data_IF_562646667309
#
_entry.id   IF_562646667309
#
_cell.length_a   1.000
_cell.length_b   1.000
_cell.length_c   1.000
_cell.angle_alpha   90.00
_cell.angle_beta   90.00
_cell.angle_gamma   90.00
#
_symmetry.space_group_name_H-M   'P 1'
#
loop_
_entity.id
_entity.type
_entity.pdbx_description
1 polymer ?
#
# COMPACT_ATOMS: atom_id res chain seq x y z
N UNK A 1 52.04 4.67 37.20
CA UNK A 1 51.23 3.29 36.17
C UNK A 1 49.97 4.57 35.91
N UNK A 2 49.76 4.35 34.62
CA UNK A 2 48.94 4.53 33.64
C UNK A 2 47.38 3.61 33.75
N UNK A 3 46.38 4.00 34.43
CA UNK A 3 45.35 2.96 34.35
C UNK A 3 44.76 2.71 32.72
N UNK A 4 44.35 1.14 32.10
CA UNK A 4 43.91 1.39 31.05
C UNK A 4 42.53 2.33 30.79
N UNK A 5 42.18 2.80 30.40
CA UNK A 5 40.80 3.20 29.84
C UNK A 5 40.44 2.41 29.24
N UNK A 6 39.39 1.58 30.09
CA UNK A 6 38.81 0.40 29.29
C UNK A 6 37.74 1.10 28.09
N UNK A 7 37.90 0.11 26.80
CA UNK A 7 36.82 0.73 25.98
C UNK A 7 35.79 0.66 26.27
N UNK A 8 34.99 1.83 25.72
CA UNK A 8 33.10 1.79 26.34
C UNK A 8 33.42 0.78 25.31
N UNK A 9 31.98 -0.01 25.64
CA UNK A 9 31.52 -0.70 24.70
C UNK A 9 30.25 0.10 23.93
N UNK A 10 30.70 1.26 23.17
CA UNK A 10 29.31 1.84 21.86
C UNK A 10 29.09 0.38 21.65
N UNK A 11 27.73 -0.62 22.06
CA UNK A 11 27.23 -0.79 21.06
C UNK A 11 26.53 1.09 20.77
N UNK A 12 26.55 1.09 20.03
CA UNK A 12 25.63 2.16 19.05
C UNK A 12 24.36 1.74 18.82
N UNK A 13 23.38 1.81 20.30
CA UNK A 13 22.44 0.75 19.84
C UNK A 13 21.37 1.14 18.96
N UNK A 14 21.18 0.91 17.94
CA UNK A 14 20.85 0.87 16.82
C UNK A 14 19.42 1.10 16.23
N UNK A 15 19.39 2.63 15.87
CA UNK A 15 17.99 3.28 16.23
C UNK A 15 16.74 2.55 16.01
N UNK A 16 16.09 2.02 16.91
CA UNK A 16 14.67 1.94 16.57
C UNK A 16 13.54 2.56 15.93
N UNK A 17 12.90 1.89 15.08
CA UNK A 17 11.79 2.51 13.50
C UNK A 17 10.66 1.74 13.91
N UNK A 18 9.03 2.80 13.59
CA UNK A 18 8.40 2.78 13.47
C UNK A 18 8.04 2.33 11.86
N UNK A 19 7.97 1.54 11.12
CA UNK A 19 7.62 1.10 9.67
C UNK A 19 6.31 1.04 9.66
N UNK A 20 6.19 2.11 8.24
CA UNK A 20 4.33 2.21 7.77
C UNK A 20 5.17 2.45 6.11
N UNK A 21 3.93 0.87 6.04
CA UNK A 21 4.16 0.36 4.25
C UNK A 21 2.98 1.52 4.09
N UNK A 22 2.87 1.91 2.62
CA UNK A 22 2.54 2.77 1.99
C UNK A 22 1.56 2.35 0.67
N UNK A 23 0.73 1.89 0.65
CA UNK A 23 0.37 1.23 -0.86
C UNK A 23 -0.43 2.44 -1.57
N UNK A 24 -0.57 2.82 -3.24
CA UNK A 24 -1.30 3.86 -3.65
C UNK A 24 -1.53 3.75 -4.88
N UNK A 25 -3.00 4.29 -5.32
CA UNK A 25 -3.42 3.98 -6.73
C UNK A 25 -3.23 2.98 -6.89
N UNK A 26 -3.51 1.56 -6.59
CA UNK A 26 -3.99 -0.06 -6.97
C UNK A 26 -4.59 -0.08 -7.82
N UNK A 27 -5.55 1.26 -8.09
CA UNK A 27 -7.05 0.48 -9.10
C UNK A 27 -7.55 -0.43 -9.69
N UNK A 28 -8.17 -1.44 -8.85
CA UNK A 28 -8.56 -2.18 -8.97
C UNK A 28 -9.77 -2.25 -10.32
N UNK A 29 -9.64 -3.26 -10.78
CA UNK A 29 -10.70 -3.22 -12.30
C UNK A 29 -10.17 -2.51 -13.73
N UNK A 30 -8.88 -1.58 -13.38
CA UNK A 30 -8.26 -1.05 -14.58
C UNK A 30 -7.36 -1.72 -14.96
N UNK A 31 -7.32 -1.32 -16.64
CA UNK A 31 -6.30 -2.29 -17.48
C UNK A 31 -4.82 -1.53 -17.22
N UNK A 32 -4.31 -0.65 -16.58
CA UNK A 32 -3.56 -0.14 -16.29
C UNK A 32 -2.63 -0.43 -14.86
N UNK A 33 -4.03 -1.08 -14.00
CA UNK A 33 -2.96 -1.95 -12.85
C UNK A 33 -1.98 -2.91 -13.24
N UNK A 34 -1.05 -2.82 -12.54
CA UNK A 34 0.32 -3.08 -12.65
C UNK A 34 0.28 -5.00 -12.17
N UNK A 35 0.60 -5.83 -12.74
CA UNK A 35 0.47 -6.97 -11.86
C UNK A 35 2.13 -8.16 -12.79
N UNK A 36 2.23 -8.80 -11.31
CA UNK A 36 2.90 -9.64 -11.66
C UNK A 36 2.58 -10.95 -11.54
N UNK A 37 3.31 -12.28 -12.48
CA UNK A 37 2.56 -13.44 -12.09
C UNK A 37 3.93 -14.04 -11.46
N UNK A 38 2.86 -15.03 -10.24
CA UNK A 38 2.98 -15.88 -9.64
C UNK A 38 3.17 -17.39 -10.16
N UNK A 39 3.96 -17.85 -11.09
CA UNK A 39 4.09 -19.31 -11.57
C UNK A 39 3.99 -20.62 -11.00
N UNK A 40 3.91 -20.36 -9.51
CA UNK A 40 4.55 -21.31 -8.89
C UNK A 40 5.73 -21.99 -8.10
N UNK A 41 6.79 -20.65 -9.00
CA UNK A 41 8.08 -21.28 -8.19
C UNK A 41 8.51 -21.66 -6.62
N UNK A 42 7.81 -20.63 -6.41
CA UNK A 42 8.12 -20.63 -4.89
C UNK A 42 6.54 -21.74 -4.04
N UNK A 43 6.25 -22.62 -4.69
CA UNK A 43 5.03 -23.34 -3.99
C UNK A 43 3.50 -23.08 -4.33
N UNK A 44 3.33 -21.60 -5.06
CA UNK A 44 2.23 -20.92 -4.55
C UNK A 44 1.42 -21.35 -5.59
N UNK A 45 -0.20 -21.33 -6.11
CA UNK A 45 -1.18 -20.93 -7.01
C UNK A 45 -0.56 -19.99 -8.25
N UNK A 46 -0.88 -20.48 -9.44
CA UNK A 46 -0.63 -19.78 -10.53
C UNK A 46 -2.21 -18.44 -10.19
N UNK A 47 -1.45 -16.99 -10.17
CA UNK A 47 -1.71 -16.47 -9.68
C UNK A 47 -1.54 -14.51 -10.60
N UNK A 48 -1.88 -13.64 -10.80
CA UNK A 48 -1.24 -12.38 -10.96
C UNK A 48 -1.71 -11.77 -9.73
N UNK A 49 -0.73 -11.19 -9.28
CA UNK A 49 -0.13 -10.36 -7.87
C UNK A 49 -0.48 -8.84 -8.43
N UNK A 50 -1.10 -7.83 -7.86
CA UNK A 50 -0.87 -6.31 -8.10
C UNK A 50 0.17 -5.90 -7.14
N UNK A 51 0.77 -4.78 -7.05
CA UNK A 51 2.24 -4.47 -6.32
C UNK A 51 2.20 -4.82 -4.94
N UNK A 52 1.47 -4.29 -4.49
CA UNK A 52 1.02 -4.36 -2.84
C UNK A 52 0.61 -6.22 -2.36
N UNK A 53 -0.36 -6.92 -2.89
CA UNK A 53 -0.51 -8.31 -3.14
C UNK A 53 0.96 -9.09 -3.24
N UNK A 54 1.90 -8.72 -4.28
CA UNK A 54 3.75 -9.21 -4.46
C UNK A 54 4.40 -9.11 -3.25
N UNK A 55 4.47 -7.66 -3.24
CA UNK A 55 4.81 -7.46 -1.69
C UNK A 55 4.54 -7.82 -0.24
N UNK A 56 3.35 -8.44 -0.23
CA UNK A 56 2.50 -9.16 1.01
C UNK A 56 3.56 -10.69 0.88
N UNK A 57 2.82 -10.98 -0.62
CA UNK A 57 3.26 -12.57 -0.69
C UNK A 57 4.71 -12.35 -0.41
N UNK A 58 6.29 -11.40 -0.96
CA UNK A 58 7.64 -11.44 -0.70
C UNK A 58 7.46 -11.76 0.95
N UNK A 59 7.15 -11.02 1.65
CA UNK A 59 6.72 -11.26 2.86
C UNK A 59 6.00 -12.09 3.57
N UNK A 60 5.26 -13.38 2.74
CA UNK A 60 4.97 -14.37 3.24
C UNK A 60 5.58 -14.99 2.55
N UNK A 61 6.41 -15.66 1.56
CA UNK A 61 7.73 -16.50 1.35
C UNK A 61 9.02 -16.05 2.13
N UNK A 62 9.13 -14.83 3.28
CA UNK A 62 10.22 -15.23 4.31
C UNK A 62 9.61 -15.27 5.70
N UNK A 63 8.19 -16.10 6.33
CA UNK A 63 7.52 -16.43 6.69
C UNK A 63 7.47 -15.29 7.96
N UNK A 64 7.38 -13.96 7.50
CA UNK A 64 7.48 -12.48 8.52
C UNK A 64 6.20 -13.03 9.04
N UNK A 65 5.33 -13.31 8.50
CA UNK A 65 3.73 -13.07 9.83
C UNK A 65 3.75 -14.24 10.68
N UNK A 66 4.45 -14.99 11.24
CA UNK A 66 4.67 -15.98 12.32
C UNK A 66 5.94 -15.38 13.00
N UNK A 67 5.01 -15.28 14.54
CA UNK A 67 5.45 -14.81 15.74
C UNK A 67 5.57 -13.37 15.69
N UNK A 68 5.21 -12.78 15.37
CA UNK A 68 5.79 -11.08 15.11
C UNK A 68 7.15 -10.57 14.63
N UNK A 69 7.07 -11.46 13.87
CA UNK A 69 8.30 -10.97 12.57
C UNK A 69 8.11 -9.76 12.11
N UNK A 70 7.21 -9.74 11.47
CA UNK A 70 6.73 -8.71 10.44
C UNK A 70 7.42 -7.17 11.19
N UNK A 71 8.36 -6.44 10.09
CA UNK A 71 8.87 -5.12 10.43
C UNK A 71 7.76 -3.96 10.59
N UNK A 72 6.63 -4.29 10.00
CA UNK A 72 5.65 -3.31 9.48
C UNK A 72 4.86 -3.08 10.70
N UNK A 73 4.57 -2.10 10.92
CA UNK A 73 3.70 -1.51 12.26
C UNK A 73 2.23 -0.67 11.91
N UNK A 74 2.38 0.03 10.46
CA UNK A 74 1.41 0.62 9.74
C UNK A 74 1.17 -0.16 8.64
N UNK A 75 -0.03 0.23 8.27
CA UNK A 75 -0.19 0.37 6.52
C UNK A 75 -1.34 1.24 5.94
N UNK A 76 -1.24 1.90 4.91
CA UNK A 76 -2.24 2.95 4.07
C UNK A 76 -2.36 2.30 3.14
N UNK A 77 -3.35 2.47 2.71
CA UNK A 77 -3.81 2.53 0.92
C UNK A 77 -4.30 4.13 0.93
N UNK A 78 -3.64 4.87 0.03
CA UNK A 78 -3.77 6.21 -0.44
C UNK A 78 -4.44 6.04 -1.89
N UNK A 79 -5.64 7.12 -1.79
CA UNK A 79 -6.57 6.75 -3.00
C UNK A 79 -6.47 5.86 -3.92
N UNK A 80 -7.87 5.96 -4.49
CA UNK A 80 -7.93 4.76 -5.56
C UNK A 80 -7.84 3.67 -5.34
N UNK A 81 -8.29 2.93 -4.26
CA UNK A 81 -8.36 1.38 -4.32
C UNK A 81 -8.80 0.91 -5.48
N UNK A 82 -10.24 1.18 -5.94
CA UNK A 82 -11.07 1.04 -7.10
C UNK A 82 -10.71 1.65 -8.23
N UNK A 83 -10.73 1.82 -9.72
CA UNK A 83 -10.67 2.68 -10.41
C UNK A 83 -11.93 3.50 -10.32
N UNK A 84 -13.27 3.30 -10.40
CA UNK A 84 -14.56 3.49 -10.78
C UNK A 84 -14.73 3.74 -12.24
N UNK A 85 -15.50 4.49 -12.91
CA UNK A 85 -15.67 5.06 -13.91
C UNK A 85 -15.21 6.35 -14.12
N UNK A 86 -13.69 6.33 -15.28
CA UNK A 86 -12.94 7.93 -15.64
C UNK A 86 -13.80 7.98 -17.20
N UNK A 87 -14.69 8.16 -16.99
CA UNK A 87 -15.21 8.70 -18.10
C UNK A 87 -14.74 9.24 -19.93
N UNK A 88 -13.64 9.15 -19.49
CA UNK A 88 -12.61 9.75 -20.61
C UNK A 88 -11.66 8.62 -20.95
N UNK A 89 -11.40 7.74 -20.29
CA UNK A 89 -10.00 7.47 -20.73
C UNK A 89 -10.59 5.61 -20.42
N UNK A 90 -11.91 5.07 -19.73
CA UNK A 90 -12.28 3.73 -19.98
C UNK A 90 -12.81 3.56 -21.56
N UNK A 91 -12.32 4.31 -22.45
CA UNK A 91 -12.54 4.00 -23.95
C UNK A 91 -10.87 3.83 -24.13
N UNK A 92 -9.94 4.10 -23.76
CA UNK A 92 -8.89 3.78 -24.20
C UNK A 92 -8.35 2.20 -24.13
N UNK A 93 -7.81 1.85 -25.50
CA UNK A 93 -7.40 0.08 -25.15
C UNK A 93 -6.34 0.28 -25.13
N UNK A 94 -5.82 -0.73 -24.41
CA UNK A 94 -4.80 -1.06 -23.84
C UNK A 94 -3.56 -1.77 -24.62
N UNK A 95 -2.86 -1.30 -24.97
CA UNK A 95 -1.80 -1.54 -26.18
C UNK A 95 -1.75 -3.37 -26.35
N UNK A 96 -1.79 -4.15 -25.60
CA UNK A 96 -1.86 -6.13 -25.39
C UNK A 96 -3.21 -6.18 -25.28
N UNK A 97 -3.95 -5.19 -25.68
CA UNK A 97 -5.65 -6.27 -25.84
C UNK A 97 -5.54 -6.19 -27.26
N UNK A 98 -5.91 -7.99 -27.28
CA UNK A 98 -6.26 -8.24 -28.60
C UNK A 98 -7.42 -8.45 -29.19
N UNK A 99 -7.91 -7.93 -30.43
CA UNK A 99 -9.51 -8.17 -30.94
C UNK A 99 -9.70 -9.61 -30.63
N UNK A 100 -11.36 -10.19 -30.90
CA UNK A 100 -12.08 -11.19 -30.31
C UNK A 100 -11.81 -12.35 -31.20
N UNK A 101 -11.26 -12.24 -32.81
CA UNK A 101 -11.29 -12.85 -33.63
C UNK A 101 -9.39 -13.37 -33.41
N UNK A 102 -8.73 -12.18 -32.98
CA UNK A 102 -7.71 -12.80 -32.99
C UNK A 102 -7.36 -13.90 -31.83
N UNK A 103 -8.10 -13.92 -30.55
CA UNK A 103 -7.75 -14.48 -29.29
C UNK A 103 -8.39 -15.94 -29.83
N UNK A 104 -9.80 -16.01 -30.53
CA UNK A 104 -10.19 -17.33 -31.07
C UNK A 104 -9.25 -17.76 -31.88
N UNK A 105 -8.38 -17.19 -33.18
CA UNK A 105 -7.75 -17.91 -33.70
C UNK A 105 -5.59 -18.23 -33.00
N UNK A 106 -5.78 -17.90 -31.72
CA UNK A 106 -4.59 -17.88 -30.93
C UNK A 106 -5.03 -19.47 -30.38
N UNK A 107 -6.16 -19.25 -29.60
CA UNK A 107 -6.72 -20.66 -28.99
C UNK A 107 -7.57 -21.91 -29.44
N UNK A 108 -7.36 -21.72 -31.30
CA UNK A 108 -7.63 -22.62 -32.23
C UNK A 108 -5.87 -23.32 -32.04
N UNK A 109 -4.96 -22.88 -32.40
CA UNK A 109 -4.32 -22.95 -32.70
C UNK A 109 -3.53 -23.97 -31.41
N UNK A 110 -3.93 -23.33 -30.43
CA UNK A 110 -3.27 -23.93 -28.89
C UNK A 110 -3.77 -25.56 -28.37
N UNK A 111 -5.48 -25.65 -29.18
CA UNK A 111 -5.60 -26.42 -29.21
C UNK A 111 -5.62 -27.90 -29.85
N UNK A 112 -5.10 -27.15 -31.24
CA UNK A 112 -4.62 -28.43 -32.31
C UNK A 112 -3.43 -28.76 -32.07
N UNK A 113 -2.55 -27.69 -31.02
CA UNK A 113 -1.14 -28.25 -30.64
C UNK A 113 -1.02 -29.42 -29.65
N UNK A 114 -2.10 -29.12 -28.40
CA UNK A 114 -2.49 -30.01 -27.50
C UNK A 114 -3.36 -31.45 -28.30
N UNK A 115 -4.14 -31.56 -28.77
CA UNK A 115 -4.48 -32.28 -29.44
C UNK A 115 -3.22 -33.62 -29.74
N UNK A 116 -2.16 -32.91 -30.05
CA UNK A 116 -0.84 -34.20 -30.51
C UNK A 116 -0.33 -34.01 -30.08
N UNK A 117 -0.05 -33.53 -28.67
CA UNK A 117 0.99 -33.21 -27.50
C UNK A 117 1.13 -34.90 -26.43
N UNK A 118 2.44 -35.11 -26.17
CA UNK A 118 2.39 -35.90 -25.31
C UNK A 118 2.03 -35.04 -24.19
N UNK A 119 2.00 -35.81 -23.16
CA UNK A 119 1.35 -35.60 -21.39
C UNK A 119 2.16 -34.44 -21.16
N UNK A 120 3.40 -34.48 -20.57
CA UNK A 120 4.34 -33.35 -20.51
C UNK A 120 4.35 -31.75 -21.26
N UNK A 121 4.65 -31.88 -22.68
CA UNK A 121 4.19 -31.00 -23.58
C UNK A 121 2.49 -30.20 -23.37
N UNK A 122 1.67 -31.03 -22.77
CA UNK A 122 0.14 -31.11 -23.13
C UNK A 122 -0.18 -29.88 -21.73
N UNK A 123 0.37 -30.57 -20.78
CA UNK A 123 0.66 -29.55 -19.28
C UNK A 123 1.28 -27.85 -19.56
N UNK A 124 2.21 -28.42 -20.33
CA UNK A 124 2.89 -26.76 -20.59
C UNK A 124 1.92 -26.02 -21.79
N UNK A 125 1.09 -26.19 -22.45
CA UNK A 125 0.46 -25.79 -23.21
C UNK A 125 -0.75 -25.39 -22.82
N UNK A 126 -1.10 -26.17 -21.82
CA UNK A 126 -2.58 -25.88 -20.94
C UNK A 126 -2.16 -24.25 -20.04
N UNK A 127 -0.82 -24.44 -19.15
CA UNK A 127 -0.21 -23.56 -18.33
C UNK A 127 -0.47 -22.64 -18.74
N UNK A 128 0.22 -22.42 -20.24
CA UNK A 128 0.25 -21.26 -21.50
C UNK A 128 -0.89 -20.78 -21.50
N UNK A 129 -1.66 -21.44 -21.89
CA UNK A 129 -3.06 -20.78 -22.45
C UNK A 129 -3.77 -20.56 -20.97
N UNK A 130 -3.65 -20.71 -19.73
CA UNK A 130 -4.24 -19.91 -18.91
C UNK A 130 -3.88 -18.63 -18.66
N UNK A 131 -2.41 -18.74 -18.86
CA UNK A 131 -2.00 -17.21 -18.88
C UNK A 131 -2.44 -16.22 -19.65
N UNK A 132 -1.88 -17.04 -21.11
CA UNK A 132 -2.56 -15.85 -22.02
C UNK A 132 -4.22 -15.21 -21.63
N UNK A 133 -5.10 -16.27 -21.72
CA UNK A 133 -6.88 -15.64 -21.33
C UNK A 133 -6.37 -15.04 -20.31
N UNK A 134 -5.92 -15.33 -18.91
CA UNK A 134 -6.04 -14.21 -17.47
C UNK A 134 -5.19 -13.06 -18.11
N UNK A 135 -3.99 -13.04 -18.70
CA UNK A 135 -3.93 -12.04 -19.48
C UNK A 135 -4.42 -10.89 -20.41
N UNK A 136 -5.23 -11.68 -21.17
CA UNK A 136 -6.28 -11.09 -22.05
C UNK A 136 -7.19 -10.69 -21.23
N UNK A 137 -7.95 -10.84 -20.25
CA UNK A 137 -9.05 -10.44 -19.27
C UNK A 137 -8.56 -9.77 -18.56
N UNK A 138 -7.13 -9.28 -17.91
CA UNK A 138 -6.55 -8.67 -17.04
C UNK A 138 -6.66 -7.39 -17.71
N UNK A 139 -6.02 -7.45 -18.87
CA UNK A 139 -5.62 -5.99 -19.99
C UNK A 139 -7.21 -5.65 -20.70
N UNK A 140 -8.21 -5.73 -20.28
CA UNK A 140 -9.61 -5.48 -20.62
C UNK A 140 -10.46 -4.74 -19.95
N UNK A 141 -9.64 -4.62 -18.47
CA UNK A 141 -10.10 -4.16 -17.35
C UNK A 141 -11.53 -5.23 -16.89
N UNK A 142 -12.19 -3.83 -15.75
CA UNK A 142 -13.58 -4.01 -15.38
C UNK A 142 -14.27 -2.93 -15.17
N UNK A 143 -15.26 -2.75 -15.71
CA UNK A 143 -15.88 -1.44 -15.82
C UNK A 143 -17.01 -1.26 -14.91
N UNK A 144 -17.59 -2.34 -14.49
CA UNK A 144 -18.70 -2.37 -13.49
C UNK A 144 -18.37 -2.08 -11.67
N UNK A 145 -18.11 -1.80 -11.27
CA UNK A 145 -17.97 -0.82 -9.99
C UNK A 145 -17.81 -1.88 -8.85
N UNK A 146 -19.20 -2.28 -8.96
CA UNK A 146 -19.27 -3.33 -7.63
C UNK A 146 -18.29 -4.22 -8.19
N UNK A 147 -18.09 -5.14 -9.33
CA UNK A 147 -17.24 -6.02 -9.51
C UNK A 147 -15.61 -5.54 -9.23
N UNK A 148 -15.18 -4.40 -9.80
CA UNK A 148 -14.15 -3.42 -9.21
C UNK A 148 -13.94 -3.81 -7.73
N UNK A 149 -14.68 -3.59 -6.85
CA UNK A 149 -14.45 -3.74 -5.56
C UNK A 149 -14.71 -5.24 -4.73
N UNK A 150 -15.29 -6.10 -5.53
CA UNK A 150 -15.21 -7.74 -5.54
C UNK A 150 -13.95 -7.84 -5.51
N UNK A 151 -13.22 -7.75 -6.60
CA UNK A 151 -11.63 -7.80 -7.12
C UNK A 151 -10.97 -7.74 -6.11
N UNK A 152 -10.96 -6.51 -5.66
CA UNK A 152 -10.20 -5.72 -3.97
C UNK A 152 -10.66 -6.37 -3.38
N UNK A 153 -11.85 -7.09 -2.58
CA UNK A 153 -11.72 -8.39 -1.63
C UNK A 153 -11.25 -9.38 -1.52
N UNK A 154 -12.04 -10.04 -3.35
CA UNK A 154 -11.58 -11.39 -3.44
C UNK A 154 -9.90 -11.68 -3.38
N UNK A 155 -9.03 -10.46 -4.00
CA UNK A 155 -7.48 -10.61 -4.31
C UNK A 155 -6.58 -9.46 -3.79
N UNK A 156 -7.12 -8.73 -2.72
CA UNK A 156 -6.45 -7.70 -1.67
C UNK A 156 -6.71 -8.12 -0.31
N UNK A 157 -8.14 -8.36 0.39
CA UNK A 157 -8.57 -8.61 1.33
C UNK A 157 -8.67 -9.05 2.36
N UNK A 158 -9.20 -10.45 1.35
CA UNK A 158 -9.69 -12.03 1.77
C UNK A 158 -7.68 -12.95 1.87
N UNK A 159 -6.83 -12.45 0.14
CA UNK A 159 -6.13 -13.65 0.40
C UNK A 159 -5.16 -12.95 1.37
N UNK A 160 -4.87 -11.93 2.37
CA UNK A 160 -3.73 -11.22 2.82
C UNK A 160 -4.50 -10.92 4.56
N UNK A 161 -5.59 -11.85 4.83
CA UNK A 161 -5.84 -11.69 6.60
C UNK A 161 -4.99 -11.90 7.23
N UNK A 162 -3.92 -12.94 6.71
CA UNK A 162 -2.49 -13.14 7.51
C UNK A 162 -2.23 -11.91 8.05
N UNK A 163 -1.34 -11.47 7.11
CA UNK A 163 -0.65 -9.95 6.75
C UNK A 163 -1.10 -8.85 7.85
N UNK A 164 -2.46 -8.48 7.76
CA UNK A 164 -2.94 -7.83 8.73
C UNK A 164 -3.42 -8.07 10.02
N UNK A 165 -3.38 -9.50 10.43
CA UNK A 165 -3.46 -9.89 11.73
C UNK A 165 -1.62 -10.03 12.43
N UNK A 166 -1.17 -10.21 11.00
CA UNK A 166 0.23 -10.24 11.64
C UNK A 166 0.57 -8.38 11.99
N UNK A 167 0.39 -8.11 11.41
CA UNK A 167 0.50 -6.19 11.53
C UNK A 167 0.02 -5.64 12.86
N UNK A 168 -1.13 -6.04 12.46
CA UNK A 168 -1.87 -5.66 14.42
C UNK A 168 -0.69 -6.46 15.23
N UNK A 169 -1.04 -7.69 15.25
CA UNK A 169 -0.21 -8.44 16.62
C UNK A 169 1.19 -7.80 16.87
N UNK A 170 1.61 -7.24 15.47
CA UNK A 170 3.22 -6.69 15.73
C UNK A 170 2.60 -5.13 16.59
N UNK A 171 2.08 -4.48 16.07
CA UNK A 171 2.30 -2.92 16.63
C UNK A 171 1.17 -3.33 18.01
N UNK A 172 0.52 -4.12 18.44
CA UNK A 172 0.47 -4.33 19.86
C UNK A 172 1.35 -4.81 20.63
N UNK A 173 2.57 -5.90 20.45
CA UNK A 173 3.42 -6.45 20.92
C UNK A 173 4.13 -5.67 21.00
N UNK A 174 4.33 -4.86 20.42
CA UNK A 174 5.17 -3.28 20.35
C UNK A 174 5.01 -2.42 21.34
N UNK A 175 3.95 -2.37 21.87
CA UNK A 175 3.18 -1.55 22.71
C UNK A 175 2.76 -0.10 22.28
N UNK A 176 2.24 -0.22 20.36
CA UNK A 176 2.33 1.07 20.46
C UNK A 176 1.30 1.73 20.29
N UNK A 177 1.50 3.22 20.34
CA UNK A 177 -0.12 4.21 20.77
C UNK A 177 -0.10 4.75 19.42
N UNK A 178 -1.43 4.74 18.82
CA UNK A 178 -2.00 5.33 18.15
C UNK A 178 -3.01 6.58 18.41
N UNK A 179 -3.27 7.53 17.57
CA UNK A 179 -4.33 8.71 18.57
C UNK A 179 -4.80 9.28 17.15
N UNK A 180 -6.34 8.85 17.21
CA UNK A 180 -6.96 9.69 16.38
C UNK A 180 -7.44 11.31 16.45
N UNK A 181 -8.07 12.09 15.67
CA UNK A 181 -8.24 13.50 16.24
C UNK A 181 -9.49 13.23 17.48
N UNK A 182 -10.42 12.26 17.72
CA UNK A 182 -11.12 12.02 18.33
C UNK A 182 -10.37 11.87 19.90
N UNK A 183 -9.02 11.82 20.35
CA UNK A 183 -8.79 11.28 21.39
C UNK A 183 -8.03 12.59 21.44
N UNK A 184 -7.97 14.13 21.00
CA UNK A 184 -7.84 15.23 20.86
C UNK A 184 -8.99 16.33 21.27
N UNK A 185 -9.67 15.94 21.50
CA UNK A 185 -11.38 16.30 21.36
C UNK A 185 -11.40 17.26 23.12
N UNK A 186 -11.18 18.40 23.19
CA UNK A 186 -11.27 18.91 24.48
C UNK A 186 -12.82 18.10 25.68
N UNK A 187 -14.27 17.90 24.56
CA UNK A 187 -15.04 17.47 25.35
C UNK A 187 -15.12 15.86 24.73
N UNK A 188 -15.69 14.91 25.51
CA UNK A 188 -15.64 13.53 24.84
C UNK A 188 -15.94 12.81 23.42
N UNK A 189 -15.17 13.41 22.59
CA UNK A 189 -16.07 13.02 21.05
C UNK A 189 -15.53 11.40 20.79
N UNK A 190 -16.55 10.43 20.97
CA UNK A 190 -16.17 9.05 20.71
C UNK A 190 -16.02 9.25 18.99
N UNK A 191 -16.13 9.46 18.42
CA UNK A 191 -16.03 9.50 16.89
C UNK A 191 -15.86 11.15 15.81
N UNK A 192 -14.81 11.42 15.08
CA UNK A 192 -14.02 11.98 14.19
C UNK A 192 -14.05 10.80 13.22
N UNK A 193 -14.68 11.59 12.33
CA UNK A 193 -14.25 11.57 10.47
C UNK A 193 -12.79 10.73 10.14
N UNK A 194 -11.96 12.02 10.67
CA UNK A 194 -10.56 12.12 10.08
C UNK A 194 -9.65 11.18 11.16
N UNK A 195 -10.14 10.40 11.89
CA UNK A 195 -9.32 9.33 12.88
C UNK A 195 -8.30 8.30 11.76
N UNK A 196 -7.22 8.03 12.46
CA UNK A 196 -6.41 7.09 11.87
C UNK A 196 -6.12 6.08 12.86
N UNK A 197 -5.67 4.80 12.53
CA UNK A 197 -5.19 3.75 12.76
C UNK A 197 -4.42 2.95 12.28
N UNK A 198 -4.06 1.62 12.96
CA UNK A 198 -2.77 1.25 12.28
C UNK A 198 -3.22 0.62 10.97
N UNK A 199 -4.40 0.21 10.47
CA UNK A 199 -4.58 0.34 9.02
C UNK A 199 -5.53 0.84 8.51
N UNK A 200 -5.37 1.58 7.52
CA UNK A 200 -6.38 2.90 6.86
C UNK A 200 -6.57 3.27 5.33
N UNK A 201 -7.64 2.81 5.06
CA UNK A 201 -8.31 2.83 3.53
C UNK A 201 -8.82 3.98 3.30
N UNK A 202 -8.18 4.31 2.09
CA UNK A 202 -8.65 5.69 1.50
C UNK A 202 -10.35 5.17 0.56
N UNK A 203 -10.33 6.32 0.07
CA UNK A 203 -11.51 6.73 -0.86
C UNK A 203 -10.98 7.38 -2.22
N UNK A 204 -11.00 6.30 -3.18
CA UNK A 204 -10.99 7.05 -4.66
C UNK A 204 -11.74 8.55 -5.30
N UNK A 205 -11.39 9.45 -5.44
CA UNK A 205 -11.51 10.68 -6.41
C UNK A 205 -12.26 9.96 -7.25
N UNK A 206 -11.77 8.83 -8.05
CA UNK A 206 -12.42 7.88 -9.48
C UNK A 206 -13.73 7.21 -9.00
N UNK A 207 -13.85 6.84 -7.86
CA UNK A 207 -14.86 6.05 -7.22
C UNK A 207 -15.73 7.05 -6.47
N UNK A 208 -15.60 8.03 -6.00
CA UNK A 208 -16.34 9.38 -5.62
C UNK A 208 -17.29 9.76 -6.56
N UNK A 209 -16.22 10.09 -7.66
CA UNK A 209 -16.91 10.65 -9.12
C UNK A 209 -17.94 9.36 -9.57
N UNK A 210 -17.74 8.35 -9.29
CA UNK A 210 -18.67 7.22 -10.16
C UNK A 210 -20.19 7.22 -9.67
N UNK A 211 -19.74 7.40 -8.04
CA UNK A 211 -21.15 6.91 -7.25
C UNK A 211 -21.41 8.80 -7.25
N UNK A 212 -21.13 9.69 -7.48
CA UNK A 212 -22.20 11.19 -7.07
C UNK A 212 -21.41 11.50 -5.94
N UNK A 213 -20.27 10.54 -5.46
CA UNK A 213 -20.05 11.10 -4.15
C UNK A 213 -20.84 10.72 -2.87
N UNK A 214 -22.03 9.84 -3.23
CA UNK A 214 -22.64 9.36 -1.98
C UNK A 214 -22.52 8.14 -1.58
N UNK A 215 -21.30 7.66 -1.84
CA UNK A 215 -20.37 6.55 -0.97
C UNK A 215 -18.99 6.79 -1.07
N UNK A 216 -18.29 5.81 0.13
CA UNK A 216 -16.81 6.35 -0.16
C UNK A 216 -16.31 4.81 0.29
N UNK A 217 -15.90 3.74 -0.26
CA UNK A 217 -15.07 2.60 -0.32
C UNK A 217 -14.54 1.97 0.49
N UNK A 218 -13.66 2.83 1.18
CA UNK A 218 -12.68 2.68 2.32
C UNK A 218 -13.27 2.36 3.27
N UNK A 219 -14.79 2.73 3.73
CA UNK A 219 -15.33 2.69 4.80
C UNK A 219 -16.18 0.97 4.50
N UNK A 220 -16.05 1.08 3.65
CA UNK A 220 -16.85 -0.61 3.56
C UNK A 220 -15.50 -1.65 3.61
N UNK A 221 -14.75 -1.34 2.93
CA UNK A 221 -13.67 -2.12 3.16
C UNK A 221 -12.84 -2.27 4.65
N UNK A 222 -12.92 -1.49 5.02
CA UNK A 222 -12.11 -0.97 6.65
C UNK A 222 -13.57 -1.63 7.51
N UNK A 223 -15.18 -1.94 7.02
CA UNK A 223 -15.57 -2.80 7.89
C UNK A 223 -15.77 -4.26 7.31
N UNK A 224 -15.46 -4.51 6.01
CA UNK A 224 -15.37 -6.09 5.90
C UNK A 224 -14.05 -6.50 6.53
N UNK A 225 -12.63 -5.94 6.51
CA UNK A 225 -11.63 -6.29 6.89
C UNK A 225 -11.63 -6.33 8.83
N UNK A 226 -12.29 -5.63 9.30
CA UNK A 226 -12.75 -6.02 10.92
C UNK A 226 -13.49 -6.99 11.28
N UNK A 227 -14.43 -7.49 9.78
CA UNK A 227 -15.15 -8.49 10.25
C UNK A 227 -14.05 -9.94 9.73
N UNK A 228 -13.40 -9.90 8.98
CA UNK A 228 -12.51 -10.75 8.69
C UNK A 228 -11.35 -10.96 9.87
N UNK A 229 -10.89 -9.93 10.68
CA UNK A 229 -10.23 -10.14 11.44
C UNK A 229 -10.93 -10.57 12.85
N UNK A 230 -12.05 -10.51 13.05
CA UNK A 230 -12.77 -10.97 14.04
C UNK A 230 -12.99 -12.47 13.78
N UNK A 231 -12.87 -12.91 12.35
CA UNK A 231 -12.66 -14.38 12.38
C UNK A 231 -11.73 -15.26 13.30
N UNK A 232 -10.72 -14.38 13.15
CA UNK A 232 -8.87 -14.80 13.86
C UNK A 232 -9.01 -15.10 15.53
N UNK A 233 -8.50 -15.76 16.01
CA UNK A 233 -8.16 -16.38 16.93
C UNK A 233 -7.87 -14.82 18.09
N UNK A 234 -6.89 -14.31 17.40
CA UNK A 234 -6.48 -12.93 18.83
C UNK A 234 -7.72 -11.85 18.41
N UNK A 235 -8.43 -12.20 17.40
CA UNK A 235 -9.30 -10.55 17.50
C UNK A 235 -10.88 -10.88 17.89
N UNK A 236 -11.33 -11.99 18.18
CA UNK A 236 -12.45 -12.84 18.15
C UNK A 236 -13.23 -11.85 19.30
N UNK A 237 -12.76 -11.51 19.96
CA UNK A 237 -13.63 -10.45 20.94
C UNK A 237 -12.99 -8.95 21.15
N UNK A 238 -12.53 -8.48 19.90
CA UNK A 238 -11.33 -7.60 19.91
C UNK A 238 -12.57 -6.24 19.21
N UNK A 239 -13.88 -6.50 18.88
CA UNK A 239 -14.46 -5.51 17.95
C UNK A 239 -13.96 -4.36 18.37
N UNK A 240 -14.27 -3.64 19.59
CA UNK A 240 -13.86 -2.51 20.17
C UNK A 240 -12.85 -1.96 19.30
N UNK A 241 -11.83 -2.30 19.53
CA UNK A 241 -10.46 -2.54 19.56
C UNK A 241 -9.40 -2.34 17.73
N UNK A 242 -10.62 -3.42 17.19
CA UNK A 242 -10.72 -3.32 15.90
C UNK A 242 -10.89 -1.94 15.05
N UNK A 243 -12.04 -1.68 15.68
CA UNK A 243 -13.05 -0.44 15.65
C UNK A 243 -12.05 1.16 15.71
N UNK A 244 -10.66 0.71 16.63
CA UNK A 244 -9.89 1.53 16.64
C UNK A 244 -8.43 1.77 15.83
N UNK A 245 -8.07 0.06 15.25
CA UNK A 245 -7.12 -0.09 14.71
C UNK A 245 -6.91 -0.08 13.14
N UNK A 246 -8.52 -0.07 12.73
CA UNK A 246 -8.83 0.14 11.22
C UNK A 246 -9.73 0.89 11.05
N UNK A 247 -8.87 2.25 10.15
CA UNK A 247 -9.97 2.91 9.72
C UNK A 247 -10.00 3.21 8.42
N UNK A 248 -10.69 3.66 7.91
CA UNK A 248 -10.92 4.81 7.25
C UNK A 248 -11.69 6.29 6.88
N UNK A 249 -10.35 6.79 7.09
CA UNK A 249 -10.41 8.33 7.14
C UNK A 249 -11.21 8.97 6.31
N UNK A 250 -11.89 10.03 6.77
CA UNK A 250 -12.73 10.85 5.77
C UNK A 250 -13.23 12.39 6.76
N UNK A 251 -12.88 13.56 5.57
CA UNK A 251 -12.71 14.98 6.07
C UNK A 251 -13.39 15.21 4.65
N UNK A 252 -15.51 15.80 5.04
CA UNK A 252 -15.92 16.33 3.89
C UNK A 252 -16.14 14.70 2.95
N UNK A 253 -15.81 14.73 1.99
CA UNK A 253 -16.33 13.40 0.95
C UNK A 253 -14.50 13.19 0.35
N UNK A 254 -13.08 13.76 0.90
CA UNK A 254 -12.15 13.35 1.05
C UNK A 254 -11.41 12.59 1.94
N UNK A 255 -10.63 11.37 1.38
CA UNK A 255 -9.71 10.95 2.10
C UNK A 255 -8.68 11.54 2.84
N UNK A 256 -8.97 12.09 4.08
CA UNK A 256 -7.93 12.71 4.91
C UNK A 256 -7.98 12.23 6.22
N UNK A 257 -6.86 11.64 6.77
CA UNK A 257 -6.73 11.08 8.19
C UNK A 257 -5.26 11.89 8.97
N UNK A 258 -5.89 12.22 10.22
CA UNK A 258 -4.88 13.01 11.23
C UNK A 258 -4.55 12.35 12.49
N UNK A 259 -3.64 11.86 12.78
CA UNK A 259 -3.66 11.33 14.48
C UNK A 259 -2.23 11.59 14.62
N UNK A 260 -1.44 10.88 15.56
CA UNK A 260 -0.21 10.69 16.10
C UNK A 260 -0.02 9.16 16.31
N UNK A 261 1.56 8.90 16.38
CA UNK A 261 2.14 7.71 16.30
C UNK A 261 3.24 7.92 17.41
N UNK A 262 3.47 6.58 19.09
CA UNK A 262 4.71 6.68 19.22
C UNK A 262 5.03 5.21 20.19
N UNK A 263 6.26 5.06 20.30
CA UNK A 263 5.90 3.81 21.42
C UNK A 263 6.52 4.53 22.64
N UNK A 264 6.01 4.09 23.62
CA UNK A 264 5.83 3.98 24.97
C UNK A 264 6.97 4.66 25.86
N UNK A 265 6.98 5.85 26.00
CA UNK A 265 8.07 6.76 26.50
C UNK A 265 9.09 7.42 25.25
N UNK A 266 7.98 7.22 24.20
CA UNK A 266 9.39 7.96 22.83
C UNK A 266 8.88 9.19 22.15
N UNK A 267 9.56 9.46 21.32
CA UNK A 267 8.80 10.46 20.31
C UNK A 267 8.00 10.40 19.89
N UNK A 268 6.75 11.34 20.28
CA UNK A 268 5.17 11.48 19.62
C UNK A 268 5.58 12.21 17.39
N UNK A 269 5.35 11.15 17.02
CA UNK A 269 5.09 11.55 15.47
C UNK A 269 3.76 11.93 15.02
N UNK A 270 3.28 12.88 14.33
CA UNK A 270 2.20 13.42 13.61
C UNK A 270 1.91 12.93 12.70
N UNK A 271 1.06 12.38 12.10
CA UNK A 271 1.15 11.45 11.01
C UNK A 271 -0.39 12.52 10.33
N UNK A 272 -0.39 12.71 9.05
CA UNK A 272 -1.37 13.03 7.97
C UNK A 272 -1.02 11.89 7.46
N UNK A 273 -2.64 11.14 6.81
CA UNK A 273 -2.62 10.78 5.14
C UNK A 273 -3.93 11.23 4.03
N UNK A 274 -3.88 11.11 2.90
CA UNK A 274 -4.60 11.58 2.06
C UNK A 274 -4.34 11.29 0.77
N UNK A 275 -5.87 11.67 0.06
CA UNK A 275 -6.39 10.72 -0.99
C UNK A 275 -4.44 11.58 -2.26
N UNK A 276 -4.79 12.95 -2.20
CA UNK A 276 -4.19 14.22 -3.28
C UNK A 276 -3.27 15.00 -2.07
N UNK A 277 -2.38 15.57 -2.93
CA UNK A 277 -1.41 16.38 -2.31
C UNK A 277 -1.82 17.72 -2.65
N UNK A 278 -2.16 18.55 -1.66
CA UNK A 278 -3.01 19.95 -1.35
C UNK A 278 -2.90 20.69 -3.12
N UNK A 279 -1.77 20.75 -3.32
CA UNK A 279 -1.49 21.53 -4.94
C UNK A 279 -0.19 20.76 -5.20
N UNK A 280 -0.34 20.16 -6.65
CA UNK A 280 0.68 20.01 -7.90
C UNK A 280 0.90 21.27 -8.15
N UNK A 281 2.77 21.24 -8.34
CA UNK A 281 3.42 22.20 -8.82
C UNK A 281 3.88 22.33 -10.16
N UNK A 282 4.37 21.44 -10.90
CA UNK A 282 4.83 20.68 -11.90
C UNK A 282 5.55 19.07 -11.55
N UNK A 283 5.32 18.94 -12.54
CA UNK A 283 5.36 17.07 -12.77
C UNK A 283 7.52 16.97 -12.53
N UNK A 284 8.11 17.85 -12.42
CA UNK A 284 9.69 17.82 -11.91
C UNK A 284 9.94 18.02 -10.56
N UNK A 285 8.63 18.58 -9.88
CA UNK A 285 8.54 18.40 -8.28
C UNK A 285 7.29 18.48 -7.85
N UNK A 286 6.90 17.15 -6.89
CA UNK A 286 5.43 17.17 -7.53
C UNK A 286 4.84 17.56 -6.16
N UNK A 287 5.99 17.34 -4.76
CA UNK A 287 5.64 17.69 -3.55
C UNK A 287 5.55 19.42 -3.18
N UNK A 288 6.54 19.79 -4.12
CA UNK A 288 6.67 21.35 -3.67
C UNK A 288 5.26 22.27 -3.61
N UNK A 289 4.01 21.99 -4.56
CA UNK A 289 2.76 23.17 -4.47
C UNK A 289 2.52 22.63 -2.92
N UNK A 290 2.50 21.17 -2.61
CA UNK A 290 2.21 20.57 -0.91
C UNK A 290 2.85 21.43 -0.39
N UNK A 291 3.80 21.64 -0.23
CA UNK A 291 4.88 22.23 0.38
C UNK A 291 4.67 23.65 0.97
N UNK A 292 4.20 24.43 -0.34
CA UNK A 292 4.24 26.42 -0.29
C UNK A 292 3.05 26.09 0.29
N UNK A 293 1.91 25.29 0.14
CA UNK A 293 0.71 25.65 0.70
C UNK A 293 0.47 25.38 2.16
N UNK A 294 1.32 24.13 2.65
CA UNK A 294 1.14 24.20 4.40
C UNK A 294 1.99 25.22 4.77
N UNK A 295 2.90 25.54 4.37
CA UNK A 295 4.04 26.91 4.63
C UNK A 295 2.76 27.74 4.89
N UNK A 296 1.57 28.23 3.93
CA UNK A 296 0.89 28.95 4.17
C UNK A 296 -0.23 29.26 5.17
N UNK A 297 -0.66 28.03 5.35
CA UNK A 297 -1.81 27.47 6.06
C UNK A 297 -1.28 27.54 7.48
N UNK A 298 -0.07 26.67 7.78
CA UNK A 298 0.32 26.37 8.84
C UNK A 298 -0.32 25.34 9.53
N UNK A 299 -0.37 25.13 11.21
CA UNK A 299 -0.93 24.13 11.69
C UNK A 299 -2.29 24.05 12.07
N UNK A 300 -3.45 23.99 10.64
CA UNK A 300 -4.47 23.44 10.54
C UNK A 300 -5.38 22.58 11.41
N UNK A 301 -4.48 21.56 11.83
CA UNK A 301 -5.11 20.21 12.59
C UNK A 301 -4.96 20.80 13.94
N UNK A 302 -4.29 21.70 14.63
CA UNK A 302 -3.23 21.78 15.60
C UNK A 302 -3.04 20.87 16.79
N UNK A 303 -3.49 19.30 16.22
CA UNK A 303 -2.96 18.24 16.77
C UNK A 303 -1.20 17.94 16.79
N UNK A 304 -0.98 18.55 15.38
CA UNK A 304 0.50 18.54 15.08
C UNK A 304 1.39 19.44 15.91
N UNK A 305 0.72 20.27 16.59
CA UNK A 305 1.30 21.42 17.77
C UNK A 305 3.18 20.56 18.38
N UNK A 306 3.86 21.24 17.74
CA UNK A 306 5.43 20.57 18.66
C UNK A 306 5.68 19.21 17.74
N UNK A 307 5.07 18.64 17.23
CA UNK A 307 5.37 17.52 16.69
C UNK A 307 5.91 17.82 14.80
N UNK A 308 6.90 17.06 14.61
CA UNK A 308 7.13 16.15 13.10
C UNK A 308 6.30 15.67 12.47
N UNK A 309 5.84 15.83 11.38
CA UNK A 309 4.38 15.52 11.06
C UNK A 309 4.80 14.58 9.65
N UNK A 310 4.96 13.12 9.96
CA UNK A 310 4.35 12.76 7.89
C UNK A 310 3.25 12.97 7.55
N UNK A 311 3.37 13.40 6.07
CA UNK A 311 2.13 13.22 5.45
C UNK A 311 2.50 12.89 4.16
N UNK A 312 1.59 11.72 3.68
CA UNK A 312 1.48 11.54 2.88
C UNK A 312 0.47 11.02 1.72
N UNK A 313 0.66 11.21 0.51
CA UNK A 313 -0.50 11.04 -0.46
C UNK A 313 -0.13 10.74 -1.75
N UNK A 314 -1.50 10.29 -2.71
CA UNK A 314 -1.35 9.53 -3.41
C UNK A 314 -1.64 10.76 -4.54
N UNK A 315 -2.72 9.90 -5.86
CA UNK A 315 -3.37 10.43 -6.92
C UNK A 315 -2.57 10.93 -8.18
N UNK A 316 -1.88 10.98 -8.02
CA UNK A 316 -0.65 11.75 -8.78
C UNK A 316 0.46 11.04 -9.41
N UNK A 317 0.34 9.64 -9.21
CA UNK A 317 1.69 8.46 -10.04
C UNK A 317 2.33 8.98 -10.28
N UNK A 318 2.83 9.42 -8.96
CA UNK A 318 4.87 9.39 -9.03
C UNK A 318 5.12 9.40 -7.55
N UNK A 319 6.33 8.94 -7.46
CA UNK A 319 6.75 8.56 -6.16
C UNK A 319 7.93 9.89 -6.15
N UNK A 320 7.63 10.58 -4.51
CA UNK A 320 8.34 11.62 -4.16
C UNK A 320 8.64 11.86 -2.67
N UNK A 321 9.72 12.12 -2.33
CA UNK A 321 10.09 12.88 -0.96
C UNK A 321 10.58 13.92 -0.61
N UNK A 322 9.97 14.62 0.29
CA UNK A 322 10.48 15.74 0.30
C UNK A 322 10.41 16.20 2.01
N UNK A 323 11.57 16.82 2.48
CA UNK A 323 11.34 17.19 4.44
C UNK A 323 11.53 19.11 4.45
N UNK A 324 10.85 19.21 5.25
CA UNK A 324 11.49 21.18 5.83
C UNK A 324 11.55 20.48 6.77
N UNK A 325 12.05 21.77 7.79
CA UNK A 325 12.13 21.46 9.25
C UNK A 325 11.27 20.90 10.02
N UNK A 326 9.94 20.81 9.76
CA UNK A 326 8.51 20.32 10.89
C UNK A 326 7.95 19.30 9.65
N UNK A 327 7.97 18.87 8.61
CA UNK A 327 7.09 18.02 8.33
C UNK A 327 7.63 17.18 7.24
N UNK A 328 7.74 15.57 7.17
CA UNK A 328 8.53 14.83 5.82
C UNK A 328 7.04 14.50 4.87
N UNK A 329 6.76 14.97 3.85
CA UNK A 329 6.25 14.80 3.00
C UNK A 329 6.28 13.33 1.53
N UNK A 330 5.30 12.43 1.58
CA UNK A 330 6.00 11.04 1.12
C UNK A 330 4.68 11.46 -0.03
N UNK A 331 4.72 10.73 -1.60
CA UNK A 331 3.72 10.46 -2.53
C UNK A 331 4.14 8.94 -2.78
N UNK A 332 3.69 8.02 -2.82
CA UNK A 332 3.44 6.72 -2.90
C UNK A 332 3.61 6.35 -4.48
N UNK A 333 4.63 5.41 -4.57
CA UNK A 333 4.84 5.06 -6.13
C UNK A 333 3.40 4.54 -6.37
N UNK A 334 2.82 4.55 -7.40
CA UNK A 334 1.40 3.73 -7.94
C UNK A 334 1.21 2.63 -7.79
N UNK A 335 -0.02 1.73 -7.66
CA UNK A 335 -0.05 0.25 -8.19
C UNK A 335 -0.54 -0.04 -9.86
N UNK A 336 -0.38 1.32 -10.45
CA UNK A 336 -0.98 1.26 -11.81
C UNK A 336 0.14 1.64 -13.05
N UNK A 337 0.51 1.49 -14.29
CA UNK A 337 1.16 1.89 -15.05
C UNK A 337 0.23 3.53 -15.61
N UNK A 338 1.69 4.48 -16.20
CA UNK A 338 1.01 5.98 -16.26
C UNK A 338 0.31 5.79 -17.62
N UNK A 339 -1.31 5.89 -17.65
CA UNK A 339 -2.22 6.45 -18.73
C UNK A 339 -1.20 6.76 -20.10
N UNK A 340 -1.96 6.46 -21.23
CA UNK A 340 -1.89 6.14 -22.48
C UNK A 340 -0.90 7.21 -23.28
N UNK A 341 0.09 7.73 -22.82
CA UNK A 341 1.49 8.06 -23.48
C UNK A 341 2.95 7.65 -23.16
N UNK A 342 2.35 6.18 -22.14
CA UNK A 342 3.97 5.38 -22.54
C UNK A 342 4.41 5.06 -23.45
N UNK A 343 5.03 6.03 -24.42
CA UNK A 343 5.92 6.05 -25.32
C UNK A 343 6.58 7.21 -25.64
N UNK A 344 6.10 8.55 -25.16
CA UNK A 344 6.08 9.93 -24.92
C UNK A 344 5.83 10.58 -23.79
N UNK A 345 5.97 10.23 -22.83
CA UNK A 345 5.69 10.71 -21.61
C UNK A 345 5.90 10.68 -20.58
N UNK A 346 6.97 10.11 -19.94
CA UNK A 346 7.54 9.40 -18.76
C UNK A 346 7.78 8.19 -18.67
N UNK A 347 9.04 7.34 -17.98
CA UNK A 347 9.07 6.39 -18.10
C UNK A 347 8.20 5.11 -16.79
N UNK A 348 8.07 4.45 -16.98
CA UNK A 348 7.09 3.18 -16.04
C UNK A 348 7.90 2.91 -15.17
N UNK A 349 8.39 3.99 -14.04
CA UNK A 349 9.68 3.85 -13.60
C UNK A 349 9.44 3.94 -12.03
N UNK A 350 8.51 4.07 -12.19
CA UNK A 350 7.66 4.82 -10.51
C UNK A 350 6.86 3.70 -9.79
N UNK A 351 6.09 2.51 -10.55
CA UNK A 351 4.93 1.91 -10.20
C UNK A 351 5.50 1.02 -8.80
N UNK A 352 5.18 1.00 -7.40
CA UNK A 352 5.43 -0.25 -6.66
C UNK A 352 4.91 -0.32 -5.16
N UNK A 353 6.07 -0.23 -4.08
CA UNK A 353 4.83 0.01 -2.61
C UNK A 353 6.62 0.47 -2.30
N UNK A 354 5.88 1.70 -1.01
CA UNK A 354 6.95 2.33 -0.10
C UNK A 354 6.71 2.14 1.10
N UNK A 355 7.81 2.33 1.98
CA UNK A 355 7.50 2.02 3.74
C UNK A 355 8.76 3.53 3.74
N UNK A 356 8.04 3.75 4.99
CA UNK A 356 8.45 4.83 5.70
C UNK A 356 9.25 4.28 7.12
N UNK A 357 10.06 4.47 7.68
CA UNK A 357 10.68 4.47 9.07
C UNK A 357 10.97 5.12 10.06
N UNK A 358 10.68 5.81 11.15
CA UNK A 358 10.01 6.83 11.71
C UNK A 358 11.33 6.05 13.08
N UNK A 359 12.26 7.08 13.29
CA UNK A 359 13.12 6.72 14.44
C UNK A 359 12.13 6.89 15.74
N UNK A 360 12.15 5.98 17.09
CA UNK A 360 11.23 6.22 17.80
C UNK A 360 11.52 7.12 19.05
N UNK A 361 12.74 7.29 18.94
CA UNK A 361 13.48 8.42 19.82
C UNK A 361 13.41 9.85 19.28
N UNK A 362 12.98 9.97 17.64
CA UNK A 362 12.43 11.59 17.23
C UNK A 362 13.31 11.68 16.01
N UNK A 363 13.14 13.07 15.34
CA UNK A 363 13.49 13.03 14.01
C UNK A 363 15.35 13.25 14.30
N UNK A 364 15.76 13.93 15.48
CA UNK A 364 17.19 13.71 15.97
C UNK A 364 18.06 12.59 15.88
N UNK A 365 17.05 11.78 16.34
CA UNK A 365 17.88 10.03 16.78
C UNK A 365 18.59 9.76 15.85
N UNK A 366 18.04 9.91 14.53
CA UNK A 366 18.43 9.17 13.66
C UNK A 366 17.32 9.72 12.07
N UNK A 367 18.16 8.87 10.95
CA UNK A 367 17.67 9.20 9.89
C UNK A 367 15.99 8.82 9.84
N UNK A 368 15.48 9.48 9.13
CA UNK A 368 14.09 8.99 8.68
C UNK A 368 14.63 8.05 7.43
N UNK A 369 14.36 6.48 7.50
CA UNK A 369 14.14 5.98 6.01
C UNK A 369 13.07 5.85 5.16
N UNK A 370 13.13 6.62 3.77
CA UNK A 370 12.42 5.97 3.06
C UNK A 370 13.11 4.86 1.85
N UNK A 371 12.16 3.52 1.84
CA UNK A 371 12.29 2.91 0.90
C UNK A 371 11.18 2.73 -0.41
N UNK A 372 11.83 2.08 -1.35
CA UNK A 372 10.81 1.42 -2.59
C UNK A 372 11.17 0.53 -2.54
N UNK A 373 10.03 -0.22 -3.09
CA UNK A 373 9.98 -1.93 -4.33
C UNK A 373 8.95 -1.41 -5.26
N UNK A 374 10.33 -1.38 -6.40
CA UNK A 374 9.78 -1.09 -7.70
C UNK A 374 9.06 -2.21 -8.45
N UNK A 375 8.29 -2.04 -9.58
CA UNK A 375 7.84 -2.74 -10.08
C UNK A 375 9.28 -3.98 -10.79
N UNK A 376 9.99 -3.92 -10.86
CA UNK A 376 11.49 -4.11 -11.95
C UNK A 376 11.94 -5.06 -10.92
N UNK A 377 12.24 -4.79 -9.26
CA UNK A 377 12.73 -5.37 -8.47
C UNK A 377 11.39 -6.13 -8.25
N UNK A 378 10.22 -6.52 -7.95
CA UNK A 378 8.81 -7.11 -7.50
C UNK A 378 9.19 -8.32 -8.65
N UNK A 379 9.01 -8.10 -9.95
CA UNK A 379 8.98 -8.68 -11.22
C UNK A 379 10.16 -9.37 -11.17
N UNK A 380 11.52 -9.15 -10.73
CA UNK A 380 12.41 -9.97 -11.17
C UNK A 380 12.41 -10.93 -9.63
N UNK A 381 11.88 -10.68 -8.50
CA UNK A 381 11.29 -11.86 -7.60
C UNK A 381 10.84 -12.54 -7.93
N UNK A 382 9.73 -12.38 -8.88
CA UNK A 382 8.29 -13.36 -9.46
C UNK A 382 9.21 -14.31 -10.31
N UNK A 383 10.13 -13.95 -11.23
CA UNK A 383 11.19 -14.54 -12.22
C UNK A 383 11.84 -15.47 -11.98
N UNK A 384 12.52 -14.50 -10.87
CA UNK A 384 13.83 -16.16 -9.70
C UNK A 384 13.42 -15.61 -8.64
N UNK A 385 13.13 -16.29 -8.06
CA UNK A 385 13.04 -16.28 -6.02
C UNK A 385 14.17 -16.50 -5.59
N UNK A 386 14.61 -15.02 -4.68
CA UNK A 386 15.91 -14.86 -3.98
C UNK A 386 15.40 -15.12 -2.40
N UNK A 387 16.54 -15.03 -1.34
CA UNK A 387 16.19 -14.57 -0.40
C UNK A 387 16.02 -13.27 0.02
N UNK A 388 14.93 -12.35 0.04
CA UNK A 388 15.58 -11.25 -0.38
C UNK A 388 15.56 -10.72 1.40
N UNK A 389 17.09 -10.16 1.82
CA UNK A 389 16.60 -9.43 2.46
C UNK A 389 15.99 -8.54 3.64
N UNK A 390 15.17 -8.55 4.47
CA UNK A 390 13.76 -7.94 4.61
C UNK A 390 14.71 -7.05 6.43
N UNK A 391 15.67 -7.61 6.86
CA UNK A 391 16.33 -6.95 8.13
C UNK A 391 17.15 -5.94 7.88
N UNK A 392 18.15 -5.81 6.61
CA UNK A 392 18.43 -4.89 5.84
C UNK A 392 17.65 -3.94 5.15
N UNK A 393 16.76 -4.41 4.57
CA UNK A 393 15.60 -3.79 3.72
C UNK A 393 14.96 -2.60 4.82
N UNK A 394 14.22 -3.17 5.58
CA UNK A 394 13.18 -2.73 7.28
C UNK A 394 14.34 -2.83 8.46
N UNK A 395 15.17 -2.44 8.57
CA UNK A 395 16.07 -2.34 9.96
C UNK A 395 15.30 -2.06 11.21
N UNK A 396 15.72 -2.54 11.97
CA UNK A 396 15.58 -2.41 13.49
C UNK A 396 14.13 -2.15 13.76
N UNK A 397 13.30 -2.57 13.29
CA UNK A 397 11.58 -2.39 13.74
C UNK A 397 11.71 -2.20 15.50
N UNK A 398 10.44 -1.67 15.72
CA UNK A 398 10.46 -1.63 17.47
C UNK A 398 9.62 -2.50 17.37
N UNK A 399 10.49 -3.42 18.84
CA UNK A 399 9.77 -4.57 18.69
C UNK A 399 8.96 -4.73 20.22
#
# INVERSE_FOLDING_TARGET
GKKPVKPVNQETQMTKNIWIMESSDPHWGWHSKEFVIDNGKSGSALRFLGMDEAVIEMMRHAKLFENGKIPVHCFVMNDDPTQGNHFQIQQQTHPHKMPYALIEDELRKRLDLARTAQAADFVKIFKETCVFVLHQLQVRGEAWVQDQMEQLLERHLEPNIDFFDALLTRSRQSGLIIRGVSNFAETPCKYDGRDIGFINYGTGNHFGNTVNNELTEGRVYAKILRSLLLSRPNWANQKQLLETFVKAPLYSNQFIGWGTIHAPGKYEWGLEFRDAPTRLTSWGDTLLGAVRNDEKRGNYSRIFEGRVTLKTCGDKHFCGFVRTSHTLYHMAPPGTHTDSFGERGFPPNNTGVSFIGLPVDGPDSGPVLVRALLYDQIKKYFENPYDFNWEEFLPNPVL
#
